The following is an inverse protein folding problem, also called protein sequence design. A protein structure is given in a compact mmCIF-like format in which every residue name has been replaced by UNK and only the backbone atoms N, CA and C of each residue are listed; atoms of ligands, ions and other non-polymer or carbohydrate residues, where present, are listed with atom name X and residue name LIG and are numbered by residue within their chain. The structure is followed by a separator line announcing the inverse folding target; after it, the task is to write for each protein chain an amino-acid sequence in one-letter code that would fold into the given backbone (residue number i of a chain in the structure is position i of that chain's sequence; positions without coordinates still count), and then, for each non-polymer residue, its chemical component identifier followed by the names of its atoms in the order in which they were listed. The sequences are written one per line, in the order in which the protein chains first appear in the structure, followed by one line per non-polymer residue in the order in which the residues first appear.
data_IF_070781108919
#
_entry.id   IF_070781108919
#
_cell.length_a   1.000
_cell.length_b   1.000
_cell.length_c   1.000
_cell.angle_alpha   90.00
_cell.angle_beta   90.00
_cell.angle_gamma   90.00
#
_symmetry.space_group_name_H-M   'P 1'
#
loop_
_entity.id
_entity.type
_entity.pdbx_description
1 polymer ?
#
# COMPACT_ATOMS: atom_id res chain seq x y z
N UNK A 1 16.40 -32.15 17.84
CA UNK A 1 15.10 -30.41 17.65
C UNK A 1 15.28 -30.08 16.04
N UNK A 2 15.10 -29.88 15.16
CA UNK A 2 14.93 -29.52 14.23
C UNK A 2 15.13 -28.31 13.53
N UNK A 3 15.59 -28.16 12.97
CA UNK A 3 15.42 -26.60 11.91
C UNK A 3 14.47 -26.29 11.72
N UNK A 4 13.35 -26.83 11.25
CA UNK A 4 12.23 -26.61 10.51
C UNK A 4 11.14 -26.12 12.37
N UNK A 5 11.61 -26.98 13.12
CA UNK A 5 10.88 -26.31 14.44
C UNK A 5 10.80 -24.64 14.83
N UNK A 6 12.09 -24.77 14.56
CA UNK A 6 12.81 -23.21 15.43
C UNK A 6 12.38 -22.25 14.14
N UNK A 7 12.30 -22.27 12.71
CA UNK A 7 11.85 -21.54 11.72
C UNK A 7 10.96 -21.58 11.98
N UNK A 8 9.50 -22.37 12.19
CA UNK A 8 8.30 -21.94 12.39
C UNK A 8 7.85 -21.07 13.50
N UNK A 9 8.98 -21.28 14.75
CA UNK A 9 8.84 -20.35 15.79
C UNK A 9 9.11 -18.87 15.77
N UNK A 10 9.78 -19.18 15.21
CA UNK A 10 10.30 -17.55 14.65
C UNK A 10 9.12 -16.79 13.73
N UNK A 11 8.96 -17.65 12.58
CA UNK A 11 7.86 -17.42 11.54
C UNK A 11 6.18 -16.71 12.49
N UNK A 12 5.92 -17.52 13.68
CA UNK A 12 4.44 -17.43 14.41
C UNK A 12 5.28 -15.88 15.36
N UNK A 13 6.62 -15.42 15.92
CA UNK A 13 6.76 -14.42 16.40
C UNK A 13 6.66 -13.01 16.17
N UNK A 14 7.25 -13.50 14.36
CA UNK A 14 7.38 -12.13 13.36
C UNK A 14 5.95 -11.85 12.75
N UNK A 15 4.82 -12.83 12.62
CA UNK A 15 3.31 -12.64 12.49
C UNK A 15 2.92 -11.93 14.06
N UNK A 16 3.25 -12.39 14.98
CA UNK A 16 2.36 -12.01 16.31
C UNK A 16 3.34 -10.53 16.25
N UNK A 17 4.60 -10.30 16.21
CA UNK A 17 5.21 -8.68 16.19
C UNK A 17 4.19 -7.86 15.15
N UNK A 18 4.34 -8.93 14.21
CA UNK A 18 3.65 -7.10 13.01
C UNK A 18 2.51 -7.12 13.22
N UNK A 19 1.40 -8.06 13.69
CA UNK A 19 0.04 -8.09 14.13
C UNK A 19 -0.09 -6.98 15.12
N UNK A 20 0.78 -7.32 16.19
CA UNK A 20 0.55 -6.23 16.95
C UNK A 20 1.19 -4.71 16.76
N UNK A 21 2.25 -4.43 16.15
CA UNK A 21 3.03 -3.25 15.03
C UNK A 21 2.00 -2.24 14.19
N UNK A 22 0.94 -3.38 13.83
CA UNK A 22 -0.25 -2.86 12.56
C UNK A 22 -0.88 -2.23 13.77
N UNK A 23 -1.76 -3.17 14.41
CA UNK A 23 -2.65 -2.45 15.18
C UNK A 23 -2.50 -1.60 16.30
N UNK A 24 -0.90 -1.27 16.60
CA UNK A 24 -0.36 -0.24 17.32
C UNK A 24 -0.55 1.19 16.11
N UNK A 25 -0.61 1.07 15.20
CA UNK A 25 -0.95 2.25 13.80
C UNK A 25 -2.50 2.44 13.30
N UNK A 26 -3.26 1.97 13.72
CA UNK A 26 -4.70 1.84 13.52
C UNK A 26 -5.38 2.84 14.55
N UNK A 27 -5.59 4.09 14.12
CA UNK A 27 -6.44 5.37 14.53
C UNK A 27 -7.69 4.98 14.81
N UNK A 28 -8.78 5.35 15.34
CA UNK A 28 -10.43 4.78 15.62
C UNK A 28 -10.57 5.22 14.17
N UNK A 29 -10.48 6.93 13.58
CA UNK A 29 -10.90 6.81 12.14
C UNK A 29 -10.18 5.76 11.00
N UNK A 30 -9.23 5.32 11.06
CA UNK A 30 -9.01 4.43 10.37
C UNK A 30 -9.67 3.15 10.31
N UNK A 31 -9.76 2.46 11.43
CA UNK A 31 -11.02 1.40 11.74
C UNK A 31 -12.04 2.09 11.23
N UNK A 32 -12.43 2.88 11.39
CA UNK A 32 -14.39 3.13 11.08
C UNK A 32 -13.83 3.12 9.53
N UNK A 33 -13.20 3.18 8.76
CA UNK A 33 -12.97 3.99 7.56
C UNK A 33 -13.27 2.42 7.09
N UNK A 34 -12.16 1.25 7.49
CA UNK A 34 -12.31 0.24 7.19
C UNK A 34 -13.23 -0.59 7.02
N UNK A 35 -14.07 -0.36 8.25
CA UNK A 35 -15.36 -0.99 8.71
C UNK A 35 -16.30 -0.36 7.47
N UNK A 36 -16.26 0.60 6.98
CA UNK A 36 -16.69 1.15 5.65
C UNK A 36 -16.89 0.43 4.44
N UNK A 37 -15.13 0.55 4.35
CA UNK A 37 -14.81 -0.26 2.83
C UNK A 37 -15.07 -1.50 3.09
N UNK A 38 -15.07 -2.30 3.91
CA UNK A 38 -15.31 -3.74 4.41
C UNK A 38 -17.14 -3.89 4.08
N UNK A 39 -17.42 -3.31 5.17
CA UNK A 39 -19.27 -3.25 5.37
C UNK A 39 -19.96 -3.19 3.79
N UNK A 40 -19.34 -2.25 3.15
CA UNK A 40 -19.72 -1.53 1.89
C UNK A 40 -19.70 -2.64 0.81
N UNK A 41 -18.15 -3.46 0.84
CA UNK A 41 -18.08 -4.43 -0.17
C UNK A 41 -19.13 -5.76 -0.03
N UNK A 42 -19.10 -6.25 0.93
CA UNK A 42 -19.98 -7.32 1.36
C UNK A 42 -21.27 -6.75 1.28
N UNK A 43 -21.89 -5.57 1.58
CA UNK A 43 -22.98 -4.98 0.93
C UNK A 43 -23.46 -5.49 -0.45
N UNK A 44 -22.44 -5.13 -1.00
CA UNK A 44 -22.39 -4.88 -2.48
C UNK A 44 -22.47 -6.29 -3.43
N UNK A 45 -21.79 -7.23 -2.60
CA UNK A 45 -21.73 -8.72 -2.62
C UNK A 45 -23.35 -9.14 -2.89
N UNK A 46 -23.75 -8.73 -1.88
CA UNK A 46 -25.34 -9.67 -1.28
C UNK A 46 -25.99 -8.59 -1.50
N UNK A 47 -26.04 -7.46 -2.42
CA UNK A 47 -27.15 -6.69 -3.33
C UNK A 47 -26.93 -6.90 -4.15
N UNK A 48 -26.18 -7.62 -5.30
CA UNK A 48 -25.59 -7.14 -6.43
C UNK A 48 -25.34 -5.65 -7.02
N UNK A 49 -25.61 -4.98 -5.89
CA UNK A 49 -25.34 -3.45 -6.49
C UNK A 49 -23.79 -2.82 -6.03
N UNK A 50 -23.29 -2.08 -6.65
CA UNK A 50 -22.05 -1.21 -6.79
C UNK A 50 -22.08 -0.53 -5.42
N UNK A 51 -21.75 -0.57 -4.33
CA UNK A 51 -21.89 0.33 -3.21
C UNK A 51 -20.24 0.17 -2.63
N UNK A 52 -19.78 1.36 -2.61
CA UNK A 52 -18.27 2.31 -2.40
C UNK A 52 -18.67 2.84 -1.27
N UNK A 53 -18.11 2.67 -0.02
CA UNK A 53 -17.89 4.08 0.92
C UNK A 53 -16.59 3.68 1.58
N UNK A 54 -16.46 5.07 2.35
CA UNK A 54 -15.12 5.17 3.01
C UNK A 54 -14.48 5.77 1.48
N UNK A 55 -12.65 6.15 2.20
CA UNK A 55 -11.43 6.63 1.59
C UNK A 55 -10.76 5.20 1.18
N UNK A 56 -9.75 5.35 0.20
CA UNK A 56 -8.63 4.26 0.08
C UNK A 56 -7.75 3.82 1.49
N UNK A 57 -7.64 2.37 1.24
CA UNK A 57 -7.08 1.80 3.09
C UNK A 57 -5.23 2.09 2.42
N UNK A 58 -5.08 2.25 1.74
CA UNK A 58 -3.93 1.68 0.84
C UNK A 58 -3.34 3.03 0.02
N UNK A 59 -2.56 3.39 -0.28
CA UNK A 59 -1.94 4.00 -1.29
C UNK A 59 -0.73 3.81 -1.85
N UNK A 60 -0.22 3.59 -3.25
CA UNK A 60 0.92 3.64 -3.59
C UNK A 60 1.37 4.53 -4.88
N UNK A 61 2.49 5.38 -4.40
CA UNK A 61 2.87 6.37 -5.11
C UNK A 61 3.91 6.28 -5.80
N UNK A 62 4.18 6.90 -7.13
CA UNK A 62 5.62 6.44 -7.90
C UNK A 62 6.73 7.54 -7.98
N UNK A 63 7.38 7.91 -6.78
CA UNK A 63 8.08 8.94 -6.71
C UNK A 63 9.28 9.39 -7.52
N UNK A 64 9.08 8.68 -8.35
CA UNK A 64 10.26 9.07 -9.33
C UNK A 64 10.16 7.53 -10.71
N UNK A 65 10.42 7.71 -12.11
CA UNK A 65 10.72 6.75 -12.72
C UNK A 65 11.90 6.76 -12.65
N UNK A 66 12.73 7.53 -12.34
CA UNK A 66 14.45 6.85 -12.50
C UNK A 66 14.77 5.54 -11.65
N UNK A 67 15.60 4.57 -12.50
CA UNK A 67 16.14 3.29 -11.52
C UNK A 67 17.89 3.14 -12.31
N UNK A 68 18.29 2.79 -10.96
CA UNK A 68 19.75 2.22 -11.57
C UNK A 68 20.01 0.84 -12.11
N UNK A 69 18.73 0.01 -11.92
CA UNK A 69 18.82 -1.29 -12.53
C UNK A 69 18.38 -1.25 -14.16
N UNK A 70 18.67 -2.52 -14.90
CA UNK A 70 18.69 -2.25 -16.38
C UNK A 70 18.13 -3.70 -16.06
N UNK A 71 16.72 -4.18 -15.47
CA UNK A 71 15.63 -5.36 -16.04
C UNK A 71 14.98 -5.52 -17.37
N UNK A 72 15.19 -6.51 -18.26
CA UNK A 72 14.89 -6.63 -19.45
C UNK A 72 13.12 -6.38 -19.70
N UNK A 73 12.40 -6.57 -18.74
CA UNK A 73 10.94 -6.67 -18.78
C UNK A 73 10.51 -5.42 -17.92
N UNK A 74 11.31 -4.65 -17.65
CA UNK A 74 10.85 -3.17 -17.10
C UNK A 74 11.17 -2.16 -18.05
N UNK A 75 9.87 -0.92 -18.26
CA UNK A 75 10.16 0.37 -19.52
C UNK A 75 11.12 0.86 -18.24
N UNK A 76 10.97 0.98 -17.64
CA UNK A 76 12.50 1.99 -16.80
C UNK A 76 14.22 1.64 -16.74
N UNK A 77 14.08 0.47 -16.60
CA UNK A 77 15.32 -0.75 -17.14
C UNK A 77 15.54 -0.78 -18.36
N UNK A 78 14.64 -0.85 -19.71
CA UNK A 78 15.19 -0.61 -20.99
C UNK A 78 14.76 0.85 -21.49
N UNK A 79 14.57 2.00 -20.30
CA UNK A 79 14.53 3.42 -20.96
C UNK A 79 13.48 3.81 -21.93
N UNK A 80 12.63 3.07 -21.93
CA UNK A 80 11.54 2.86 -23.27
C UNK A 80 10.52 3.49 -22.73
N UNK A 81 10.04 4.63 -21.80
CA UNK A 81 8.88 5.59 -21.55
C UNK A 81 8.50 6.04 -23.21
N UNK A 82 6.96 5.47 -22.83
CA UNK A 82 6.13 6.63 -23.97
C UNK A 82 5.82 7.79 -23.30
N UNK A 83 5.63 8.24 -21.53
CA UNK A 83 5.34 8.65 -20.87
C UNK A 83 6.24 9.77 -20.85
N UNK A 84 5.89 11.03 -19.92
CA UNK A 84 7.17 12.06 -19.23
C UNK A 84 7.91 11.20 -18.33
N UNK A 85 9.04 11.31 -18.08
CA UNK A 85 9.96 10.83 -16.69
C UNK A 85 10.16 11.93 -15.81
N UNK A 86 10.42 11.74 -14.61
CA UNK A 86 10.75 12.81 -13.33
C UNK A 86 10.82 12.15 -12.17
N UNK A 87 10.30 13.06 -11.22
CA UNK A 87 9.55 12.99 -10.10
C UNK A 87 8.76 13.64 -9.86
N UNK A 88 7.40 13.08 -8.73
CA UNK A 88 6.97 14.22 -8.53
C UNK A 88 6.87 15.09 -7.61
N UNK A 89 6.38 16.15 -8.23
CA UNK A 89 6.24 17.42 -7.58
C UNK A 89 5.69 16.82 -5.78
N UNK A 90 6.77 18.19 -5.18
CA UNK A 90 6.42 17.40 -3.46
C UNK A 90 5.05 18.33 -3.17
N UNK A 91 4.71 19.52 -3.46
CA UNK A 91 3.58 19.94 -3.42
C UNK A 91 2.26 18.64 -3.83
N UNK A 92 2.36 18.33 -4.79
CA UNK A 92 1.18 17.74 -5.47
C UNK A 92 1.06 16.38 -4.23
N UNK A 93 2.44 15.78 -4.09
CA UNK A 93 2.54 14.30 -2.60
C UNK A 93 1.78 15.20 -1.50
N UNK A 94 2.39 16.26 -0.84
CA UNK A 94 1.72 16.59 0.47
C UNK A 94 0.60 17.22 0.18
N UNK A 95 -0.03 17.45 -1.22
CA UNK A 95 -1.72 17.77 -0.89
C UNK A 95 -2.49 16.51 -0.76
N UNK A 96 -1.91 15.12 -1.87
CA UNK A 96 -2.41 14.25 -1.70
C UNK A 96 -2.58 13.52 -0.41
N UNK A 97 -1.32 13.76 0.40
CA UNK A 97 -1.59 13.03 1.72
C UNK A 97 -2.47 13.98 3.03
N UNK A 98 -2.20 14.65 3.00
CA UNK A 98 -2.81 15.68 3.44
C UNK A 98 -4.53 15.79 3.24
N UNK A 99 -4.88 15.24 2.18
CA UNK A 99 -6.25 14.16 1.83
C UNK A 99 -6.73 12.98 2.49
N UNK A 100 -5.38 11.94 2.18
CA UNK A 100 -5.59 10.86 2.34
C UNK A 100 -5.14 10.31 3.87
N UNK A 101 -3.99 10.52 3.97
CA UNK A 101 -3.05 9.94 5.21
C UNK A 101 -4.41 9.58 6.10
N UNK A 102 -4.83 10.55 6.85
CA UNK A 102 -5.97 10.21 8.09
C UNK A 102 -6.73 8.54 7.79
N UNK A 103 -7.38 8.43 6.52
CA UNK A 103 -7.38 7.53 6.26
C UNK A 103 -6.81 5.92 5.83
N UNK A 104 -5.79 6.24 5.33
CA UNK A 104 -4.90 5.30 4.99
C UNK A 104 -4.43 4.38 6.05
N UNK A 105 -4.07 3.07 6.10
CA UNK A 105 -3.58 2.36 6.86
C UNK A 105 -2.10 1.84 6.14
N UNK A 106 -1.83 2.25 4.75
CA UNK A 106 -0.72 1.39 3.87
C UNK A 106 -0.09 2.39 2.72
N UNK A 107 1.03 3.38 2.91
CA UNK A 107 1.57 3.69 2.28
C UNK A 107 3.00 3.37 1.37
N UNK A 108 3.09 3.08 0.12
CA UNK A 108 4.15 2.46 -0.38
C UNK A 108 4.61 3.10 -1.63
N UNK A 109 5.42 3.69 -1.68
CA UNK A 109 6.42 4.57 -2.33
C UNK A 109 7.29 3.14 -3.41
N UNK A 110 5.94 3.33 -4.46
CA UNK A 110 6.67 1.94 -5.86
C UNK A 110 5.34 2.42 -6.59
N UNK A 111 6.59 1.90 -8.37
CA UNK A 111 5.93 1.52 -9.18
C UNK A 111 7.03 1.12 -10.21
N UNK A 112 6.97 2.34 -11.19
CA UNK A 112 8.27 2.24 -12.55
C UNK A 112 9.32 2.91 -12.33
N UNK A 113 10.21 3.03 -10.85
CA UNK A 113 11.03 3.46 -10.53
C UNK A 113 11.98 2.92 -9.44
N UNK A 114 13.04 3.18 -8.77
CA UNK A 114 13.82 3.17 -7.46
C UNK A 114 13.56 4.24 -6.85
N UNK A 115 12.55 4.06 -5.77
CA UNK A 115 11.88 5.21 -4.74
C UNK A 115 13.59 5.69 -3.77
#
# INVERSE_FOLDING_TARGET
MSLHFFYRLRLVRAFIHNGLNLLSKLTPRRLWNALLVYGSYYLSVWTGRAMHRGMPLSLSVEPTTACNLRCPECPSGLRSFTRPTGHIALELYEHVLEQLAPDLIFLTLYFQGEP
#
